data_IF_159175547217
#
_entry.id   IF_159175547217
#
_cell.length_a   1.000
_cell.length_b   1.000
_cell.length_c   1.000
_cell.angle_alpha   90.00
_cell.angle_beta   90.00
_cell.angle_gamma   90.00
#
_symmetry.space_group_name_H-M   'P 1'
#
loop_
_entity.id
_entity.type
_entity.pdbx_description
1 polymer ?
#
# COMPACT_ATOMS: atom_id res chain seq x y z
N UNK A 1 -13.79 24.73 21.56
CA UNK A 1 -14.80 24.79 20.70
C UNK A 1 -13.85 24.53 19.00
N UNK A 2 -14.08 22.88 18.89
CA UNK A 2 -13.14 22.97 17.54
C UNK A 2 -14.10 23.28 16.28
N UNK A 3 -13.36 24.35 15.41
CA UNK A 3 -13.68 25.18 14.51
C UNK A 3 -14.16 24.54 13.08
N UNK A 4 -15.18 24.43 12.67
CA UNK A 4 -15.87 23.91 11.30
C UNK A 4 -14.72 23.76 10.21
N UNK A 5 -13.41 24.44 10.41
CA UNK A 5 -12.19 24.62 9.57
C UNK A 5 -11.59 23.23 10.00
N UNK A 6 -11.78 23.00 11.15
CA UNK A 6 -10.26 21.96 11.48
C UNK A 6 -11.21 20.67 11.02
N UNK A 7 -12.12 20.14 11.64
CA UNK A 7 -12.84 18.97 11.37
C UNK A 7 -12.70 19.30 9.61
N UNK A 8 -12.51 19.63 8.93
CA UNK A 8 -12.43 19.55 7.45
C UNK A 8 -11.05 18.89 7.12
N UNK A 9 -10.56 19.73 7.88
CA UNK A 9 -8.95 19.10 7.80
C UNK A 9 -8.31 17.68 7.87
N UNK A 10 -8.84 17.24 9.20
CA UNK A 10 -8.81 16.58 9.48
C UNK A 10 -9.64 14.99 8.69
N UNK A 11 -11.06 15.48 8.38
CA UNK A 11 -11.58 14.37 7.89
C UNK A 11 -10.75 14.10 6.33
N UNK A 12 -10.25 15.20 5.71
CA UNK A 12 -9.09 14.84 4.21
C UNK A 12 -7.65 14.26 4.78
N UNK A 13 -7.30 14.77 6.05
CA UNK A 13 -6.13 13.61 6.37
C UNK A 13 -6.35 12.46 6.40
N UNK A 14 -7.30 11.98 7.21
CA UNK A 14 -8.36 10.52 7.86
C UNK A 14 -8.49 10.07 6.44
N UNK A 15 -9.19 10.42 4.86
CA UNK A 15 -9.41 10.09 3.46
C UNK A 15 -7.95 9.95 2.59
N UNK A 16 -7.32 10.47 3.10
CA UNK A 16 -5.95 10.41 2.51
C UNK A 16 -5.11 9.00 3.14
N UNK A 17 -5.22 9.15 4.57
CA UNK A 17 -4.10 8.12 5.34
C UNK A 17 -5.21 6.49 5.18
N UNK A 18 -6.76 6.36 4.83
CA UNK A 18 -7.20 5.75 4.66
C UNK A 18 -6.79 4.65 3.07
N UNK A 19 -6.67 6.11 2.02
CA UNK A 19 -6.46 5.42 0.35
C UNK A 19 -5.04 5.24 0.66
N UNK A 20 -4.06 5.39 1.39
CA UNK A 20 -2.65 5.05 1.07
C UNK A 20 -2.65 3.86 1.65
N UNK A 21 -3.30 3.55 3.29
CA UNK A 21 -3.37 1.91 3.55
C UNK A 21 -3.98 1.22 2.41
N UNK A 22 -5.66 1.32 2.11
CA UNK A 22 -5.96 0.25 0.85
C UNK A 22 -4.81 0.25 -0.03
N UNK A 23 -4.29 1.35 -0.71
CA UNK A 23 -3.33 1.36 -1.52
C UNK A 23 -1.92 -0.01 -1.38
N UNK A 24 -1.43 0.43 0.17
CA UNK A 24 -0.40 -0.40 0.26
C UNK A 24 -0.96 -1.65 0.76
N UNK A 25 -2.12 -2.42 1.12
CA UNK A 25 -2.66 -3.52 1.31
C UNK A 25 -3.02 -4.20 -0.39
N UNK A 26 -3.53 -3.14 -1.46
CA UNK A 26 -3.71 -3.44 -2.67
C UNK A 26 -2.23 -4.48 -3.30
N UNK A 27 -1.33 -3.11 -3.25
CA UNK A 27 0.32 -3.72 -3.82
C UNK A 27 0.72 -4.93 -2.76
N UNK A 28 0.52 -5.10 -1.65
CA UNK A 28 1.19 -6.19 -0.93
C UNK A 28 0.28 -7.96 -1.58
N UNK A 29 -1.15 -7.23 -1.20
CA UNK A 29 -1.96 -8.53 -2.01
C UNK A 29 -1.58 -8.76 -3.32
N UNK A 30 -1.36 -7.81 -4.17
CA UNK A 30 -1.27 -8.30 -5.57
C UNK A 30 -0.11 -9.49 -5.74
N UNK A 31 1.09 -8.48 -5.22
CA UNK A 31 2.50 -9.22 -5.15
C UNK A 31 2.27 -10.61 -4.62
N UNK A 32 1.97 -10.84 -3.75
CA UNK A 32 1.60 -12.25 -2.84
C UNK A 32 0.68 -13.23 -4.05
N UNK A 33 0.12 -12.26 -4.47
CA UNK A 33 -1.04 -13.89 -5.51
C UNK A 33 -0.62 -13.99 -6.44
N UNK A 34 0.47 -12.91 -6.84
CA UNK A 34 1.01 -13.04 -8.23
C UNK A 34 2.17 -14.28 -8.03
N UNK A 35 3.02 -14.36 -6.49
CA UNK A 35 4.18 -14.88 -6.76
C UNK A 35 3.45 -16.38 -6.11
N UNK A 36 2.01 -16.39 -5.38
CA UNK A 36 1.71 -17.82 -4.82
C UNK A 36 1.01 -18.52 -6.77
N UNK A 37 0.37 -17.74 -7.44
CA UNK A 37 0.07 -18.64 -8.67
C UNK A 37 1.15 -18.76 -9.26
N UNK A 38 2.45 -18.33 -9.51
CA UNK A 38 4.08 -18.80 -9.81
C UNK A 38 4.38 -20.06 -9.39
N UNK A 39 3.95 -20.18 -7.67
CA UNK A 39 4.58 -20.87 -6.81
C UNK A 39 3.98 -21.77 -7.08
N UNK A 40 3.09 -22.06 -7.49
CA UNK A 40 2.12 -23.01 -7.76
C UNK A 40 2.30 -23.99 -8.90
N UNK A 41 2.38 -23.07 -10.24
CA UNK A 41 2.90 -23.63 -11.54
C UNK A 41 4.46 -24.18 -11.57
N UNK A 42 5.39 -23.99 -10.52
CA UNK A 42 7.05 -24.09 -10.36
C UNK A 42 7.06 -25.13 -9.54
N UNK A 43 6.04 -25.57 -8.51
CA UNK A 43 6.18 -26.14 -7.28
C UNK A 43 7.37 -26.04 -6.33
N UNK A 44 7.36 -24.27 -6.45
CA UNK A 44 8.31 -23.62 -5.85
C UNK A 44 8.27 -23.03 -4.58
N UNK A 45 6.38 -23.22 -3.99
CA UNK A 45 5.85 -22.79 -2.73
C UNK A 45 6.87 -22.91 -1.58
N UNK A 46 7.27 -21.95 -0.87
CA UNK A 46 6.30 -20.39 -1.17
C UNK A 46 7.56 -19.54 -1.46
N UNK A 47 8.33 -19.69 -2.26
CA UNK A 47 9.36 -18.56 -2.75
C UNK A 47 9.40 -17.15 -4.00
N UNK A 48 8.70 -17.73 -4.86
CA UNK A 48 8.14 -16.32 -5.73
C UNK A 48 6.54 -15.65 -4.45
N UNK A 49 6.13 -16.27 -3.44
CA UNK A 49 4.97 -15.52 -2.59
C UNK A 49 5.59 -14.54 -1.99
N UNK A 50 7.13 -14.90 -1.09
CA UNK A 50 8.04 -14.54 0.24
C UNK A 50 8.29 -13.30 -1.19
N UNK A 51 9.06 -13.40 -2.45
CA UNK A 51 9.69 -11.85 -3.16
C UNK A 51 8.65 -11.34 -3.72
N UNK A 52 7.31 -11.89 -3.99
CA UNK A 52 6.07 -10.92 -4.14
C UNK A 52 5.93 -10.17 -2.77
N UNK A 53 5.87 -10.57 -1.78
CA UNK A 53 5.59 -9.84 -0.71
C UNK A 53 6.16 -8.95 -0.24
N UNK A 54 7.84 -9.17 -0.63
CA UNK A 54 8.93 -8.10 -0.31
C UNK A 54 8.80 -7.13 -1.54
N UNK A 55 8.56 -7.73 -2.61
CA UNK A 55 8.14 -6.20 -3.62
C UNK A 55 7.08 -5.36 -3.09
N UNK A 56 5.37 -6.07 -2.93
CA UNK A 56 4.39 -5.41 -2.85
C UNK A 56 4.93 -4.82 -1.86
N UNK A 57 5.28 -4.94 -0.57
CA UNK A 57 5.66 -4.16 0.67
C UNK A 57 5.94 -2.91 0.40
N UNK A 58 7.96 -2.82 -0.55
CA UNK A 58 8.57 -2.12 -1.61
C UNK A 58 7.93 -0.95 -1.98
N UNK A 59 6.68 -1.42 -3.18
CA UNK A 59 6.02 -0.71 -3.59
C UNK A 59 4.89 0.51 -3.15
N UNK A 60 4.49 -0.56 -1.79
CA UNK A 60 3.36 0.07 -0.75
C UNK A 60 3.69 1.18 -0.17
N UNK A 61 5.17 0.51 0.26
CA UNK A 61 6.22 2.03 0.97
C UNK A 61 6.70 3.00 -0.49
N UNK A 62 6.73 2.86 -1.15
CA UNK A 62 6.99 3.96 -2.56
C UNK A 62 6.09 4.57 -2.38
N UNK A 63 4.87 3.98 -2.63
CA UNK A 63 3.46 4.41 -2.94
C UNK A 63 3.31 5.91 -1.41
N UNK A 64 3.63 5.66 -0.32
CA UNK A 64 3.39 6.43 0.49
C UNK A 64 4.55 7.38 0.70
N UNK A 65 5.05 7.04 0.23
CA UNK A 65 6.86 8.02 0.11
C UNK A 65 6.29 9.20 -1.18
N UNK A 66 5.95 8.71 -2.23
CA UNK A 66 5.00 8.98 -3.14
C UNK A 66 4.15 10.28 -2.87
N UNK A 67 3.20 10.08 -2.38
CA UNK A 67 1.74 11.33 -1.67
C UNK A 67 2.52 11.89 -0.49
N UNK A 68 3.44 11.62 0.29
CA UNK A 68 4.05 12.63 1.22
C UNK A 68 4.83 13.90 0.45
N UNK A 69 5.91 12.83 -0.45
CA UNK A 69 6.53 14.11 -1.23
C UNK A 69 5.63 15.20 -2.34
N UNK A 70 4.60 14.49 -2.99
CA UNK A 70 3.92 15.47 -3.93
C UNK A 70 2.52 16.47 -3.14
N UNK A 71 2.76 16.15 -1.64
CA UNK A 71 2.14 17.00 -0.61
C UNK A 71 3.27 17.80 -0.21
N UNK A 72 4.25 17.77 -0.51
CA UNK A 72 5.89 19.09 -0.29
C UNK A 72 6.17 19.86 -0.97
N UNK A 73 5.43 19.78 -1.71
CA UNK A 73 5.59 20.33 -3.34
C UNK A 73 4.73 20.91 -3.90
#
# INVERSE_FOLDING_TARGET
MMNKHDLGQIMKALGLLTYIGILMVVSIGIGYFLGAWIDGRLNTDPVFSIIGLVVGVGAGFYTVYQVIKGTLN
#
